data_IF_820118811588
#
_entry.id   IF_820118811588
#
_cell.length_a   1.000
_cell.length_b   1.000
_cell.length_c   1.000
_cell.angle_alpha   90.00
_cell.angle_beta   90.00
_cell.angle_gamma   90.00
#
_symmetry.space_group_name_H-M   'P 1'
#
loop_
_entity.id
_entity.type
_entity.pdbx_description
1 polymer ?
#
# COMPACT_ATOMS: atom_id res chain seq x y z
N UNK A 1 9.66 1.08 -17.83
CA UNK A 1 9.44 0.41 -16.31
C UNK A 1 7.89 0.02 -15.86
N UNK A 2 8.37 -1.56 -15.71
CA UNK A 2 6.71 -2.01 -15.83
C UNK A 2 6.23 -1.31 -14.22
N UNK A 3 4.85 -1.18 -14.39
CA UNK A 3 3.98 -0.38 -13.58
C UNK A 3 3.51 -1.58 -11.94
N UNK A 4 4.55 -2.11 -11.35
CA UNK A 4 4.45 -2.11 -9.95
C UNK A 4 3.12 -1.73 -9.13
N UNK A 5 2.30 -2.64 -9.17
CA UNK A 5 0.27 -2.25 -8.35
C UNK A 5 -0.51 -1.05 -9.31
N UNK A 6 -0.38 -1.17 -10.87
CA UNK A 6 -0.60 -0.17 -11.61
C UNK A 6 -2.26 -0.35 -11.61
N UNK A 7 -3.08 -1.08 -11.34
CA UNK A 7 -4.56 -1.23 -11.08
C UNK A 7 -5.05 -0.36 -9.81
N UNK A 8 -4.48 -1.24 -8.91
CA UNK A 8 -4.46 -0.52 -7.47
C UNK A 8 -4.04 0.98 -7.37
N UNK A 9 -3.51 1.95 -7.92
CA UNK A 9 -3.05 3.26 -8.22
C UNK A 9 -4.24 3.68 -8.87
N UNK A 10 -4.61 2.89 -9.83
CA UNK A 10 -5.71 3.73 -11.00
C UNK A 10 -7.23 3.62 -9.15
N UNK A 11 -7.30 2.15 -9.06
CA UNK A 11 -8.25 2.15 -8.15
C UNK A 11 -8.16 3.56 -7.33
N UNK A 12 -7.39 3.24 -6.19
CA UNK A 12 -6.82 4.61 -4.79
C UNK A 12 -7.47 6.26 -6.06
N UNK A 13 -6.98 6.33 -7.17
CA UNK A 13 -7.51 7.78 -8.13
C UNK A 13 -8.84 7.57 -8.24
N UNK A 14 -9.28 6.74 -8.47
CA UNK A 14 -10.64 6.49 -8.64
C UNK A 14 -11.64 6.40 -7.44
N UNK A 15 -11.09 6.58 -6.19
CA UNK A 15 -12.12 6.50 -5.01
C UNK A 15 -11.86 8.02 -4.18
N UNK A 16 -11.00 8.75 -4.85
CA UNK A 16 -10.56 10.12 -4.46
C UNK A 16 -9.36 9.72 -3.55
N UNK A 17 -8.18 8.54 -3.64
CA UNK A 17 -6.98 8.72 -2.43
C UNK A 17 -5.86 9.03 -3.14
N UNK A 18 -5.27 10.20 -2.64
CA UNK A 18 -3.72 10.70 -2.41
C UNK A 18 -3.21 9.27 -2.53
N UNK A 19 -1.65 9.03 -3.47
CA UNK A 19 -0.58 8.33 -3.13
C UNK A 19 0.58 8.65 -3.16
N UNK A 20 1.70 8.05 -2.41
CA UNK A 20 3.03 9.03 -2.57
C UNK A 20 3.88 7.35 -3.05
N UNK A 21 4.64 7.44 -3.36
CA UNK A 21 5.57 6.01 -4.18
C UNK A 21 6.90 6.10 -3.04
N UNK A 22 7.54 5.33 -2.73
CA UNK A 22 8.95 4.98 -2.18
C UNK A 22 9.28 3.79 -2.84
N UNK A 23 11.08 3.83 -2.71
CA UNK A 23 11.55 2.65 -3.60
C UNK A 23 12.29 2.24 -2.41
N UNK A 24 12.72 1.40 -2.03
CA UNK A 24 13.99 0.95 -0.67
C UNK A 24 14.15 -0.22 -1.49
N UNK A 25 15.91 -0.13 -1.48
CA UNK A 25 16.75 -1.25 -1.70
C UNK A 25 17.88 -2.18 -0.77
N UNK A 26 17.41 -3.02 0.21
CA UNK A 26 18.12 -2.92 0.93
C UNK A 26 19.50 -3.70 0.87
N UNK A 27 21.14 -3.05 1.12
CA UNK A 27 21.97 -3.63 1.11
C UNK A 27 21.86 -5.29 1.38
N UNK A 28 21.05 -5.73 2.16
CA UNK A 28 21.57 -7.22 2.62
C UNK A 28 20.57 -8.18 2.70
N UNK A 29 19.38 -8.06 1.75
CA UNK A 29 18.33 -8.78 1.41
C UNK A 29 18.26 -9.19 -0.51
N UNK A 30 17.92 -9.81 -0.63
CA UNK A 30 17.91 -10.07 -2.27
C UNK A 30 16.51 -9.34 -2.73
N UNK A 31 15.80 -9.17 -2.01
CA UNK A 31 14.35 -8.95 -2.20
C UNK A 31 14.32 -7.12 -2.17
N UNK A 32 13.54 -6.32 -3.31
CA UNK A 32 13.44 -5.11 -3.43
C UNK A 32 12.06 -4.92 -3.14
N UNK A 33 12.00 -3.78 -2.19
CA UNK A 33 10.63 -3.61 -1.92
C UNK A 33 10.65 -2.32 -2.15
N UNK A 34 9.19 -2.07 -2.97
CA UNK A 34 8.03 -1.05 -2.91
C UNK A 34 7.54 -0.50 -2.59
N UNK A 35 6.96 0.58 -1.84
CA UNK A 35 6.18 1.23 -0.73
C UNK A 35 5.52 1.85 -1.13
N UNK A 36 3.89 2.08 -1.27
CA UNK A 36 2.86 2.93 -1.74
C UNK A 36 2.18 2.79 -0.80
N UNK A 37 2.43 4.25 -0.24
CA UNK A 37 1.64 5.24 0.83
C UNK A 37 0.40 5.76 0.09
N UNK A 38 -0.53 5.66 0.86
CA UNK A 38 -2.08 6.30 0.00
C UNK A 38 -3.23 6.35 1.50
N UNK A 39 -3.90 7.63 1.33
CA UNK A 39 -4.80 8.41 2.30
C UNK A 39 -5.80 9.46 1.50
N UNK A 40 -6.36 10.07 2.36
CA UNK A 40 -7.33 11.49 1.36
C UNK A 40 -6.53 12.62 2.50
N UNK A 41 -6.23 13.71 1.07
CA UNK A 41 -6.03 15.03 1.64
C UNK A 41 -4.85 15.04 2.25
N UNK A 42 -4.26 15.65 3.42
CA UNK A 42 -3.18 15.64 3.68
C UNK A 42 -2.25 14.16 4.79
N UNK A 43 -3.13 13.52 4.83
CA UNK A 43 -3.18 12.22 5.83
C UNK A 43 -2.66 11.06 4.70
N UNK A 44 -2.03 10.86 4.40
CA UNK A 44 -1.30 9.61 3.86
C UNK A 44 -0.67 8.22 4.78
N UNK A 45 -1.56 8.19 5.24
CA UNK A 45 -1.03 7.08 6.69
C UNK A 45 -1.68 5.70 6.35
N UNK A 46 -1.77 5.18 5.35
CA UNK A 46 -2.00 3.76 5.26
C UNK A 46 -0.87 3.05 3.71
N UNK A 47 -0.40 1.90 3.74
CA UNK A 47 0.43 1.63 2.85
C UNK A 47 0.35 -0.02 2.28
N UNK A 48 0.65 0.28 1.60
CA UNK A 48 0.80 -1.42 0.56
C UNK A 48 2.57 -1.45 0.46
N UNK A 49 3.37 -2.18 0.84
CA UNK A 49 4.68 -3.12 0.93
C UNK A 49 4.64 -4.28 0.22
N UNK A 50 5.38 -3.69 -1.23
CA UNK A 50 5.32 -4.84 -2.18
C UNK A 50 6.71 -5.67 -1.98
N UNK A 51 7.04 -6.67 -1.89
CA UNK A 51 8.16 -7.37 -1.67
C UNK A 51 8.29 -7.76 -3.39
N UNK A 52 9.19 -7.63 -4.41
CA UNK A 52 9.42 -8.53 -5.20
C UNK A 52 11.26 -8.48 -5.70
N UNK A 53 10.90 -9.29 -6.54
CA UNK A 53 12.81 -9.69 -7.39
C UNK A 53 12.41 -9.43 -8.89
N UNK A 54 13.75 -8.94 -8.91
CA UNK A 54 13.67 -9.10 -10.36
C UNK A 54 14.79 -10.24 -10.47
N UNK A 55 13.90 -10.95 -12.01
CA UNK A 55 15.15 -11.95 -12.47
C UNK A 55 15.82 -11.28 -13.08
N UNK A 56 16.74 -12.14 -13.72
CA UNK A 56 18.19 -12.22 -14.62
C UNK A 56 17.44 -11.47 -16.19
N UNK A 57 16.93 -11.93 -16.54
CA UNK A 57 16.13 -11.11 -18.01
C UNK A 57 15.34 -9.72 -17.62
N UNK A 58 15.33 -9.26 -16.39
CA UNK A 58 14.25 -7.77 -15.83
C UNK A 58 12.95 -7.99 -15.70
N UNK A 59 12.81 -9.28 -15.38
CA UNK A 59 11.09 -9.30 -15.47
C UNK A 59 10.84 -8.82 -14.14
N UNK A 60 9.83 -8.78 -13.74
CA UNK A 60 9.66 -8.32 -12.02
C UNK A 60 8.58 -9.40 -11.04
N UNK A 61 9.24 -9.79 -10.46
CA UNK A 61 8.23 -11.11 -9.86
C UNK A 61 7.50 -10.29 -8.44
N UNK A 62 6.13 -10.11 -8.27
CA UNK A 62 5.64 -9.44 -6.80
C UNK A 62 5.71 -11.17 -6.23
N UNK A 63 6.39 -11.02 -4.86
CA UNK A 63 6.35 -11.98 -4.00
C UNK A 63 5.21 -11.82 -3.19
N UNK A 64 5.30 -10.72 -2.30
CA UNK A 64 3.96 -10.84 -1.67
C UNK A 64 3.61 -9.34 -1.46
N UNK A 65 2.41 -8.46 -0.86
CA UNK A 65 1.91 -7.56 -1.08
C UNK A 65 1.39 -7.08 0.68
N UNK A 66 2.04 -6.68 1.35
CA UNK A 66 1.84 -6.32 2.74
C UNK A 66 0.49 -5.16 2.90
N UNK A 67 -0.63 -4.88 3.03
CA UNK A 67 -1.41 -3.96 3.62
C UNK A 67 -1.53 -3.91 4.91
N UNK A 68 -1.14 -2.27 5.09
CA UNK A 68 -1.02 -1.70 6.67
C UNK A 68 -2.33 -0.58 6.32
N UNK A 69 -3.37 -0.65 6.99
CA UNK A 69 -4.25 0.48 7.25
C UNK A 69 -4.38 1.19 8.16
N UNK A 70 -4.14 2.40 8.05
CA UNK A 70 -4.26 2.65 9.44
C UNK A 70 -5.65 2.57 10.13
N UNK A 71 -4.98 2.43 11.53
CA UNK A 71 -6.15 1.93 12.72
C UNK A 71 -6.55 0.06 12.63
N UNK A 72 -5.74 -0.49 11.44
CA UNK A 72 -5.55 -1.65 11.28
C UNK A 72 -4.28 -2.40 12.28
N UNK A 73 -5.32 -3.03 13.42
CA UNK A 73 -4.15 -3.93 14.38
C UNK A 73 -3.51 -4.74 13.62
N UNK A 74 -3.88 -5.58 13.00
CA UNK A 74 -2.97 -6.71 11.90
C UNK A 74 -2.67 -6.42 10.31
N UNK A 75 -1.73 -6.01 10.17
CA UNK A 75 -1.55 -6.57 8.58
C UNK A 75 -2.12 -7.78 7.75
N UNK A 76 -2.68 -6.98 6.69
CA UNK A 76 -2.93 -8.76 5.74
C UNK A 76 -1.65 -8.97 4.72
N UNK A 77 -1.75 -9.86 4.20
CA UNK A 77 -0.53 -10.17 3.37
C UNK A 77 -1.40 -10.76 2.17
N UNK A 78 -1.18 -10.43 0.54
CA UNK A 78 -1.87 -11.00 -0.32
C UNK A 78 -0.49 -11.28 -1.39
N UNK A 79 -0.92 -12.56 -2.19
CA UNK A 79 -0.11 -13.07 -3.13
C UNK A 79 -0.12 -12.36 -4.39
N UNK A 80 -1.27 -11.56 -4.64
CA UNK A 80 -1.79 -10.99 -6.21
C UNK A 80 -2.39 -9.47 -6.05
N UNK A 81 -1.74 -8.86 -6.47
CA UNK A 81 -2.55 -7.40 -6.81
C UNK A 81 -4.57 -7.64 -7.04
N UNK A 82 -5.00 -8.85 -7.77
CA UNK A 82 -6.18 -8.79 -7.46
C UNK A 82 -6.77 -9.39 -6.72
N UNK A 83 -6.11 -10.02 -5.49
CA UNK A 83 -6.72 -10.05 -4.02
C UNK A 83 -6.88 -8.86 -3.16
N UNK A 84 -5.70 -8.26 -3.53
CA UNK A 84 -5.76 -7.09 -2.95
C UNK A 84 -6.78 -6.05 -3.41
N UNK A 85 -7.02 -6.33 -4.67
CA UNK A 85 -8.21 -5.04 -4.81
C UNK A 85 -9.11 -5.31 -4.33
N UNK A 86 -10.01 -6.57 -4.86
CA UNK A 86 -11.05 -7.43 -4.26
C UNK A 86 -11.18 -7.29 -2.63
N UNK A 87 -10.16 -7.44 -2.26
CA UNK A 87 -10.22 -6.80 -0.21
C UNK A 87 -10.79 -5.41 -0.33
N UNK A 88 -9.79 -4.64 -1.01
CA UNK A 88 -9.97 -2.97 -1.09
C UNK A 88 -11.39 -2.59 -1.49
N UNK A 89 -11.81 -3.12 -2.43
CA UNK A 89 -13.29 -3.19 -2.80
C UNK A 89 -14.11 -3.46 -1.96
N UNK A 90 -14.33 -4.56 -1.38
CA UNK A 90 -14.91 -5.14 0.26
C UNK A 90 -14.88 -4.53 1.09
N UNK A 91 -14.24 -3.54 1.53
CA UNK A 91 -13.69 -3.29 2.86
C UNK A 91 -14.08 -1.41 2.26
N UNK A 92 -14.23 -0.96 1.19
CA UNK A 92 -14.35 0.53 0.79
C UNK A 92 -14.75 1.47 2.13
N UNK A 93 -15.84 1.19 2.39
CA UNK A 93 -16.67 1.84 3.44
C UNK A 93 -16.21 2.02 5.13
N UNK A 94 -15.52 0.78 5.06
CA UNK A 94 -14.42 0.71 6.29
C UNK A 94 -13.29 1.65 6.66
N UNK A 95 -12.69 1.34 5.50
CA UNK A 95 -11.51 2.20 5.34
C UNK A 95 -12.16 3.35 5.20
N UNK A 96 -12.81 4.23 4.26
CA UNK A 96 -13.15 5.74 4.65
C UNK A 96 -14.10 5.91 6.56
N UNK A 97 -14.58 4.90 6.73
CA UNK A 97 -15.06 5.60 7.92
C UNK A 97 -14.32 5.41 9.04
N UNK A 98 -13.10 4.53 9.10
CA UNK A 98 -11.90 4.94 10.10
C UNK A 98 -11.11 5.92 9.92
N UNK A 99 -11.29 6.21 8.55
CA UNK A 99 -10.39 8.05 8.39
C UNK A 99 -11.14 8.76 8.58
N UNK A 100 -12.27 9.27 9.12
CA UNK A 100 -13.31 9.67 9.39
C UNK A 100 -13.45 9.95 10.74
N UNK A 101 -13.53 8.75 11.31
CA UNK A 101 -14.15 8.47 12.73
C UNK A 101 -13.09 8.68 13.80
N UNK A 102 -11.65 8.74 13.71
CA UNK A 102 -10.55 8.76 14.77
C UNK A 102 -9.02 10.09 13.86
N UNK A 103 -9.88 11.05 13.89
CA UNK A 103 -9.35 12.13 12.86
C UNK A 103 -7.89 12.82 14.16
N UNK A 104 -7.97 12.50 15.45
CA UNK A 104 -7.17 12.25 16.09
C UNK A 104 -5.89 11.09 15.67
N UNK A 105 -6.27 10.13 15.73
CA UNK A 105 -5.28 8.38 15.33
C UNK A 105 -4.32 9.12 14.13
N UNK A 106 -5.13 10.11 13.43
CA UNK A 106 -3.98 10.92 12.26
C UNK A 106 -3.04 12.05 12.48
N UNK A 107 -3.43 12.37 13.83
CA UNK A 107 -2.13 13.22 13.95
C UNK A 107 -1.22 12.57 15.05
N UNK A 108 -1.45 11.59 15.73
CA UNK A 108 -0.56 10.71 16.55
C UNK A 108 0.90 9.75 16.12
N UNK A 109 0.90 9.74 14.54
CA UNK A 109 1.51 9.17 13.39
C UNK A 109 2.97 9.67 13.50
N UNK A 110 3.15 10.93 13.84
CA UNK A 110 4.79 11.25 13.59
C UNK A 110 5.53 11.04 15.38
N UNK A 111 6.24 10.46 14.53
CA UNK A 111 7.74 10.50 16.11
C UNK A 111 8.37 11.52 16.81
N UNK A 112 7.78 12.10 17.46
CA UNK A 112 8.78 13.18 18.29
C UNK A 112 10.77 13.43 17.77
#
# INVERSE_FOLDING_TARGET
>A
MMPVLNRTKQWLRKNDFEYKKAYIRPMMVPEHVYVLKFGRADHINSRVIVKYKHSFIGRLTVKELDLRLHGQHNPRIFASEDDLLDYLENHLEKINLDAYKHPERMSEAQPK
#
